data_IF_687414975852
#
_entry.id   IF_687414975852
#
_cell.length_a   1.000
_cell.length_b   1.000
_cell.length_c   1.000
_cell.angle_alpha   90.00
_cell.angle_beta   90.00
_cell.angle_gamma   90.00
#
_symmetry.space_group_name_H-M   'P 1'
#
loop_
_entity.id
_entity.type
_entity.pdbx_description
1 polymer ?
#
# COMPACT_ATOMS: atom_id res chain seq x y z
N UNK A 1 2.95 -23.25 9.27
CA UNK A 1 2.17 -23.58 7.97
C UNK A 1 1.52 -22.15 7.65
N UNK A 2 2.37 -20.89 7.33
CA UNK A 2 1.90 -19.73 6.63
C UNK A 2 0.63 -20.04 5.96
N UNK A 3 -0.92 -19.71 6.20
CA UNK A 3 -1.81 -20.08 4.65
C UNK A 3 -1.38 -19.39 3.73
N UNK A 4 -1.14 -20.02 2.31
CA UNK A 4 -1.29 -19.35 1.14
C UNK A 4 -2.06 -18.36 0.81
N UNK A 5 -1.59 -17.53 1.76
CA UNK A 5 -2.94 -15.71 0.58
C UNK A 5 -2.31 -15.86 -0.87
N UNK A 6 -3.62 -15.99 -1.58
CA UNK A 6 -3.41 -15.36 -2.98
C UNK A 6 -4.58 -14.09 -3.26
N UNK A 7 -4.41 -13.50 -3.60
CA UNK A 7 -4.74 -11.93 -4.06
C UNK A 7 -5.31 -12.06 -5.42
N UNK A 8 -5.35 -13.22 -6.53
CA UNK A 8 -5.73 -13.40 -7.51
C UNK A 8 -7.12 -13.52 -7.58
N UNK A 9 -7.79 -12.65 -8.47
CA UNK A 9 -9.50 -11.94 -8.85
C UNK A 9 -10.24 -11.47 -7.69
N UNK A 10 -8.87 -11.07 -6.76
CA UNK A 10 -9.67 -9.82 -5.33
C UNK A 10 -9.80 -8.61 -5.95
N UNK A 11 -10.30 -7.84 -5.28
CA UNK A 11 -10.63 -6.49 -5.46
C UNK A 11 -10.54 -5.26 -4.56
N UNK A 12 -9.35 -5.02 -4.00
CA UNK A 12 -9.43 -4.00 -2.80
C UNK A 12 -8.99 -2.50 -3.66
N UNK A 13 -9.14 -1.55 -2.30
CA UNK A 13 -8.50 -0.24 -2.28
C UNK A 13 -7.08 -0.26 -1.89
N UNK A 14 -6.40 1.11 -2.52
CA UNK A 14 -5.00 1.36 -1.82
C UNK A 14 -4.96 1.59 -0.39
N UNK A 15 -5.44 2.45 0.14
CA UNK A 15 -5.61 2.79 1.44
C UNK A 15 -6.24 3.83 2.17
N UNK A 16 -5.54 4.91 1.36
CA UNK A 16 -6.22 6.74 1.96
C UNK A 16 -7.53 6.49 1.38
N UNK A 17 -8.36 6.93 2.11
CA UNK A 17 -9.45 7.82 1.97
C UNK A 17 -9.84 8.95 2.44
N UNK A 18 -10.92 9.64 1.66
CA UNK A 18 -11.32 11.12 1.65
C UNK A 18 -12.24 11.25 3.19
N UNK A 19 -12.18 12.10 4.13
CA UNK A 19 -13.05 12.54 4.88
C UNK A 19 -12.35 12.13 6.56
N UNK A 20 -13.49 12.09 7.51
CA UNK A 20 -12.44 11.84 9.10
C UNK A 20 -13.49 11.27 9.76
N UNK A 21 -14.24 10.47 9.44
CA UNK A 21 -15.08 9.54 9.88
C UNK A 21 -14.74 7.97 9.83
N UNK A 22 -14.40 7.34 10.60
CA UNK A 22 -13.92 6.15 10.48
C UNK A 22 -14.77 5.33 10.52
N UNK A 23 -15.70 5.38 11.29
CA UNK A 23 -17.19 4.51 11.13
C UNK A 23 -17.68 4.12 9.68
N UNK A 24 -17.83 5.57 9.47
CA UNK A 24 -18.54 5.55 8.19
C UNK A 24 -17.67 5.15 7.04
N UNK A 25 -16.22 5.43 7.01
CA UNK A 25 -15.53 4.90 6.07
C UNK A 25 -15.34 3.05 6.40
N UNK A 26 -14.95 2.53 7.51
CA UNK A 26 -14.82 1.28 7.98
C UNK A 26 -16.20 0.70 6.99
N UNK A 27 -17.58 0.85 7.63
CA UNK A 27 -18.27 -0.04 6.74
C UNK A 27 -18.26 0.51 5.53
N UNK A 28 -18.02 1.41 4.86
CA UNK A 28 -18.49 1.59 3.55
C UNK A 28 -17.02 0.10 2.88
N UNK A 29 -16.12 0.39 2.99
CA UNK A 29 -14.88 -0.50 2.67
C UNK A 29 -15.16 -1.88 2.72
N UNK A 30 -15.68 -2.52 3.99
CA UNK A 30 -16.57 -3.54 4.07
C UNK A 30 -17.57 -4.05 3.25
N UNK A 31 -18.33 -2.91 2.52
CA UNK A 31 -20.00 -2.91 2.27
C UNK A 31 -19.08 -3.18 0.61
N UNK A 32 -18.22 -2.73 0.09
CA UNK A 32 -17.87 -2.41 -1.47
C UNK A 32 -17.12 -3.51 -1.85
N UNK A 33 -16.04 -3.82 -0.89
CA UNK A 33 -14.62 -4.68 -1.15
C UNK A 33 -14.85 -6.00 -0.65
N UNK A 34 -15.76 -6.19 -0.03
CA UNK A 34 -16.20 -8.07 0.00
C UNK A 34 -14.90 -8.67 1.01
N UNK A 35 -14.36 -9.61 0.17
CA UNK A 35 -13.53 -11.14 0.35
C UNK A 35 -11.77 -10.09 0.24
N UNK A 36 -11.56 -8.54 0.38
CA UNK A 36 -10.51 -8.64 0.05
C UNK A 36 -10.52 -6.91 0.54
N UNK A 37 -11.10 -6.38 1.76
CA UNK A 37 -11.24 -5.01 2.76
C UNK A 37 -9.68 -4.40 3.11
N UNK A 38 -9.80 -3.32 3.70
CA UNK A 38 -8.70 -2.72 3.65
C UNK A 38 -8.67 -1.63 5.15
N UNK A 39 -7.85 -2.05 6.28
CA UNK A 39 -8.24 -0.85 7.35
C UNK A 39 -7.94 0.65 6.63
N UNK A 40 -9.28 0.90 6.97
CA UNK A 40 -8.90 2.64 6.73
C UNK A 40 -7.58 3.43 6.70
N UNK A 41 -7.06 4.59 5.88
CA UNK A 41 -6.39 5.67 6.44
C UNK A 41 -7.13 6.75 5.99
N UNK A 42 -6.72 7.62 7.02
CA UNK A 42 -8.49 8.77 7.22
C UNK A 42 -7.05 10.30 7.21
N UNK A 43 -6.19 10.74 6.23
CA UNK A 43 -5.03 11.92 6.41
C UNK A 43 -5.72 12.83 6.39
N UNK A 44 -7.12 13.16 6.10
CA UNK A 44 -7.69 14.57 6.13
C UNK A 44 -7.83 15.15 7.65
N UNK A 45 -7.94 14.00 8.89
CA UNK A 45 -7.87 14.12 10.26
C UNK A 45 -6.20 14.81 10.76
N UNK A 46 -5.47 15.08 9.79
CA UNK A 46 -4.32 16.22 9.87
C UNK A 46 -3.22 15.50 10.87
N UNK A 47 -2.64 16.28 11.20
CA UNK A 47 -1.29 15.51 11.16
C UNK A 47 -1.26 14.07 12.41
N UNK A 48 -0.90 13.05 11.95
CA UNK A 48 -0.39 11.94 12.74
C UNK A 48 -1.88 10.95 12.42
N UNK A 49 -2.34 11.29 10.82
CA UNK A 49 -3.69 10.32 10.71
C UNK A 49 -3.02 9.76 8.77
N UNK A 50 -1.85 10.63 8.57
CA UNK A 50 -1.12 10.63 7.49
C UNK A 50 -0.26 9.63 7.30
N UNK A 51 0.26 9.13 5.75
CA UNK A 51 1.03 7.55 6.11
C UNK A 51 2.30 8.33 7.09
N UNK A 52 2.75 8.88 7.26
CA UNK A 52 3.83 8.83 7.58
C UNK A 52 4.01 9.17 9.09
N UNK A 53 2.96 9.99 9.76
CA UNK A 53 2.34 9.87 11.49
C UNK A 53 1.90 8.24 11.67
N UNK A 54 1.14 7.87 10.66
CA UNK A 54 0.49 6.45 10.71
C UNK A 54 1.52 5.44 11.16
N UNK A 55 2.08 5.44 10.42
CA UNK A 55 3.61 4.43 10.41
C UNK A 55 4.00 4.60 11.57
N UNK A 56 4.60 6.07 11.93
CA UNK A 56 5.21 6.38 13.22
C UNK A 56 4.29 5.62 14.64
N UNK A 57 2.60 5.43 15.06
CA UNK A 57 2.08 4.86 15.90
C UNK A 57 2.36 2.79 15.73
N UNK A 58 2.67 2.70 14.79
CA UNK A 58 3.32 1.08 13.85
C UNK A 58 4.59 0.84 14.48
N UNK A 59 5.78 1.69 14.54
CA UNK A 59 6.50 1.52 14.98
C UNK A 59 6.94 1.15 16.46
N UNK A 60 7.60 0.16 16.48
CA UNK A 60 8.21 0.03 18.03
C UNK A 60 9.27 0.57 18.69
N UNK A 61 9.24 1.27 20.03
CA UNK A 61 10.45 1.78 20.41
C UNK A 61 10.81 3.07 19.51
N UNK A 62 10.40 3.72 18.62
CA UNK A 62 11.12 4.72 18.16
C UNK A 62 9.57 5.56 17.70
N UNK A 63 9.72 6.75 18.37
CA UNK A 63 8.95 7.65 18.23
C UNK A 63 9.28 9.03 17.23
N UNK A 64 8.00 9.53 16.69
CA UNK A 64 7.71 11.03 16.05
C UNK A 64 7.29 11.79 16.30
N UNK A 65 7.98 12.88 16.05
CA UNK A 65 7.19 13.89 16.55
C UNK A 65 7.04 14.74 15.19
N UNK A 66 6.31 16.19 15.20
CA UNK A 66 6.33 16.94 13.78
C UNK A 66 7.24 18.13 13.82
N UNK A 67 8.16 18.70 12.85
CA UNK A 67 9.21 19.78 12.65
C UNK A 67 7.83 20.58 11.90
N UNK A 68 8.34 21.99 11.41
CA UNK A 68 7.81 22.72 10.71
C UNK A 68 8.02 22.18 9.39
N UNK A 69 8.49 21.14 8.82
CA UNK A 69 8.98 20.51 7.38
C UNK A 69 9.31 19.15 7.39
N UNK A 70 8.98 18.47 8.28
CA UNK A 70 9.01 17.27 8.31
C UNK A 70 8.79 16.09 9.90
N UNK A 71 8.49 15.20 9.90
CA UNK A 71 8.36 14.27 10.77
C UNK A 71 10.18 13.68 11.33
N UNK A 72 10.26 13.55 12.39
CA UNK A 72 11.56 13.66 12.82
C UNK A 72 11.59 12.56 14.03
N UNK A 73 12.32 11.52 13.98
CA UNK A 73 12.94 10.60 15.06
C UNK A 73 13.17 11.59 16.30
N UNK A 74 12.22 11.28 17.74
CA UNK A 74 12.41 11.62 19.12
C UNK A 74 12.67 10.74 20.27
N UNK A 75 13.32 11.05 21.26
CA UNK A 75 13.81 9.88 22.00
C UNK A 75 12.94 9.34 23.01
N UNK A 76 11.66 10.55 23.21
CA UNK A 76 10.81 10.65 24.08
C UNK A 76 9.14 10.76 22.84
N UNK A 77 8.46 10.38 23.91
CA UNK A 77 6.96 10.09 23.25
C UNK A 77 6.57 11.52 23.33
N UNK A 78 5.88 11.95 22.13
CA UNK A 78 5.18 13.64 22.24
C UNK A 78 3.97 12.95 21.87
N UNK A 79 3.09 14.32 21.62
CA UNK A 79 1.79 14.64 21.59
C UNK A 79 1.33 13.93 19.83
N UNK A 80 2.76 14.44 18.71
CA UNK A 80 2.01 13.74 17.91
C UNK A 80 1.74 12.28 17.62
N UNK A 81 3.25 11.21 18.23
CA UNK A 81 2.77 10.03 18.04
C UNK A 81 1.19 9.57 19.23
N UNK A 82 1.63 10.36 20.26
CA UNK A 82 0.11 9.59 20.88
C UNK A 82 -1.16 10.14 20.44
N UNK A 83 -1.18 11.19 19.23
CA UNK A 83 -2.24 11.13 18.33
C UNK A 83 -2.60 10.19 17.52
N UNK A 84 -1.79 10.40 16.71
CA UNK A 84 -1.28 9.02 15.58
C UNK A 84 -1.63 7.31 16.07
N UNK A 85 -0.79 7.10 17.44
CA UNK A 85 -2.10 5.76 18.57
C UNK A 85 -3.20 6.23 18.57
N UNK A 86 -4.07 7.32 18.74
CA UNK A 86 -5.32 7.59 19.15
C UNK A 86 -5.93 7.43 17.91
N UNK A 87 -5.89 7.71 16.80
CA UNK A 87 -6.23 7.62 15.56
C UNK A 87 -6.59 6.12 14.99
N UNK A 88 -5.09 5.56 15.39
CA UNK A 88 -5.06 4.10 14.92
C UNK A 88 -5.69 3.28 15.29
N UNK A 89 -5.88 3.35 16.89
CA UNK A 89 -6.99 3.33 17.49
C UNK A 89 -8.69 2.93 17.30
N UNK A 90 -8.91 4.48 16.91
CA UNK A 90 -9.87 4.81 16.66
C UNK A 90 -10.51 3.44 15.36
N UNK A 91 -9.59 3.64 14.36
CA UNK A 91 -10.01 3.31 12.87
C UNK A 91 -9.84 1.17 13.39
N UNK A 92 -9.29 0.97 14.20
CA UNK A 92 -9.26 -0.45 14.15
C UNK A 92 -10.91 -0.63 15.47
N UNK A 93 -11.16 -0.20 16.49
CA UNK A 93 -12.48 0.66 16.69
C UNK A 93 -13.73 0.38 15.94
N UNK A 94 -13.21 1.17 14.72
CA UNK A 94 -14.21 1.35 13.94
C UNK A 94 -14.58 0.18 12.45
N UNK A 95 -13.28 -0.38 12.43
CA UNK A 95 -13.04 -1.79 11.70
C UNK A 95 -14.32 -2.72 12.42
N UNK A 96 -13.65 -3.41 13.91
CA UNK A 96 -14.24 -3.80 14.56
C UNK A 96 -15.67 -3.66 14.63
N UNK A 97 -16.89 -2.43 15.07
CA UNK A 97 -17.44 -2.30 14.78
C UNK A 97 -18.54 -3.04 13.15
N UNK A 98 -17.85 -2.28 12.75
CA UNK A 98 -18.54 -2.88 11.23
C UNK A 98 -18.32 -4.02 10.41
N UNK A 99 -17.42 -4.80 11.02
CA UNK A 99 -17.32 -6.17 10.95
C UNK A 99 -17.89 -7.09 11.44
N UNK A 100 -18.56 -6.78 13.14
CA UNK A 100 -19.69 -7.15 14.00
C UNK A 100 -20.64 -7.12 13.40
N UNK A 101 -21.10 -5.71 13.00
CA UNK A 101 -22.53 -5.13 12.38
C UNK A 101 -22.70 -5.95 11.27
N UNK A 102 -21.55 -6.06 10.32
CA UNK A 102 -22.13 -6.64 8.59
C UNK A 102 -21.85 -8.52 9.02
N UNK A 103 -22.02 -8.95 10.17
CA UNK A 103 -21.44 -10.52 11.23
C UNK A 103 -20.89 -11.08 9.72
N UNK A 104 -19.86 -10.67 9.61
CA UNK A 104 -18.43 -11.18 8.73
C UNK A 104 -18.07 -12.44 9.86
N UNK A 105 -17.41 -13.51 8.95
CA UNK A 105 -16.77 -14.69 9.36
C UNK A 105 -15.28 -14.22 9.13
N UNK A 106 -14.43 -14.44 10.15
CA UNK A 106 -13.09 -14.35 9.48
C UNK A 106 -12.49 -15.21 8.53
N UNK A 107 -13.17 -16.63 8.49
CA UNK A 107 -12.20 -17.33 7.46
C UNK A 107 -12.09 -17.53 5.95
N UNK A 108 -13.32 -16.58 5.75
CA UNK A 108 -13.88 -16.35 4.29
C UNK A 108 -13.29 -15.10 3.80
N UNK A 109 -12.58 -14.23 4.42
CA UNK A 109 -12.17 -12.92 4.36
C UNK A 109 -10.37 -12.79 4.42
N UNK A 110 -9.96 -12.01 3.83
CA UNK A 110 -8.56 -11.18 4.17
C UNK A 110 -8.59 -10.13 4.21
N UNK A 111 -8.16 -9.36 5.21
CA UNK A 111 -8.03 -7.73 5.83
C UNK A 111 -6.66 -7.31 5.26
N UNK A 112 -6.94 -6.30 4.32
CA UNK A 112 -5.48 -6.02 4.12
C UNK A 112 -5.16 -4.49 5.11
N UNK A 113 -3.90 -4.48 5.67
CA UNK A 113 -3.63 -3.59 6.26
C UNK A 113 -1.80 -2.79 5.24
N UNK A 114 -1.96 -1.66 5.44
CA UNK A 114 -1.12 -0.76 4.58
C UNK A 114 -0.86 0.07 5.55
N UNK A 115 1.23 0.22 5.09
CA UNK A 115 2.32 1.36 5.87
C UNK A 115 2.53 2.08 4.92
N UNK A 116 3.26 2.93 5.21
CA UNK A 116 4.38 3.73 4.69
C UNK A 116 5.73 2.39 4.24
N UNK A 117 6.28 2.38 3.27
CA UNK A 117 7.57 1.07 3.61
C UNK A 117 8.83 1.79 4.19
N UNK A 118 9.69 1.21 4.47
CA UNK A 118 10.90 1.27 5.10
C UNK A 118 11.76 2.53 4.17
N UNK A 119 11.90 2.21 2.50
CA UNK A 119 12.64 3.37 2.54
C UNK A 119 11.75 4.98 1.83
N UNK A 120 10.53 5.15 1.69
CA UNK A 120 9.56 6.17 1.84
C UNK A 120 9.52 6.51 3.63
N UNK A 121 9.96 5.55 4.29
CA UNK A 121 10.28 6.32 5.35
C UNK A 121 11.23 6.83 5.73
N UNK A 122 12.15 6.23 5.13
CA UNK A 122 13.49 6.82 4.92
C UNK A 122 13.80 8.10 4.30
N UNK A 123 12.95 8.16 3.45
CA UNK A 123 12.91 9.34 2.70
C UNK A 123 12.17 10.28 3.62
N UNK A 124 11.07 10.54 4.22
CA UNK A 124 10.32 11.60 4.71
C UNK A 124 10.60 11.68 6.16
N UNK A 125 11.03 11.37 6.85
CA UNK A 125 11.48 10.91 8.27
C UNK A 125 13.16 11.91 8.39
N UNK A 126 13.16 12.49 8.75
CA UNK A 126 14.62 13.44 9.56
C UNK A 126 14.93 12.84 11.05
N UNK A 127 16.50 12.52 11.36
CA UNK A 127 17.19 12.39 12.67
C UNK A 127 17.30 13.74 13.08
N UNK A 128 17.21 13.51 14.71
CA UNK A 128 18.28 14.62 15.32
C UNK A 128 18.61 15.72 14.96
N UNK A 129 19.76 15.89 13.99
CA UNK A 129 20.25 16.88 13.36
C UNK A 129 19.78 17.43 12.02
N UNK A 130 18.58 16.96 11.56
CA UNK A 130 18.00 17.34 10.04
C UNK A 130 18.54 16.43 9.13
N UNK A 131 18.90 15.86 8.90
CA UNK A 131 18.95 15.12 7.86
C UNK A 131 18.19 13.82 7.64
N UNK A 132 17.63 13.45 6.73
CA UNK A 132 16.81 12.52 5.92
C UNK A 132 17.17 11.09 7.31
N UNK A 133 16.71 10.18 7.60
CA UNK A 133 16.57 8.95 8.09
C UNK A 133 17.78 7.81 6.91
N UNK A 134 17.26 8.24 5.34
CA UNK A 134 17.90 7.81 4.55
C UNK A 134 19.22 7.95 4.48
N UNK A 135 20.30 8.96 4.78
CA UNK A 135 21.63 8.60 4.97
C UNK A 135 22.46 8.22 6.12
N UNK A 136 21.76 8.02 6.85
CA UNK A 136 22.13 7.25 8.47
C UNK A 136 21.62 5.60 8.09
N UNK A 137 22.51 4.62 8.17
CA UNK A 137 22.29 3.25 7.47
C UNK A 137 22.18 2.46 8.65
N UNK A 138 22.29 2.97 9.92
CA UNK A 138 21.64 2.67 10.88
C UNK A 138 20.67 3.15 11.14
N UNK A 139 20.30 3.99 11.50
CA UNK A 139 18.84 4.31 11.85
C UNK A 139 18.31 4.14 10.33
N UNK A 140 18.08 3.99 9.25
CA UNK A 140 17.58 3.06 8.09
C UNK A 140 17.06 1.85 8.18
N UNK A 141 17.72 0.91 8.94
CA UNK A 141 18.14 -0.24 9.48
C UNK A 141 17.35 -0.39 10.73
N UNK A 142 17.53 0.39 11.94
CA UNK A 142 16.79 0.49 12.95
C UNK A 142 15.09 0.68 12.32
N UNK A 143 14.86 1.18 12.07
CA UNK A 143 13.34 1.86 11.37
C UNK A 143 12.64 0.14 10.35
N UNK A 144 13.39 -0.08 9.76
CA UNK A 144 13.12 -1.05 8.85
C UNK A 144 12.75 -2.89 9.52
N UNK A 145 13.46 -2.74 11.01
CA UNK A 145 13.59 -3.82 11.66
C UNK A 145 12.30 -3.42 12.43
N UNK A 146 12.04 -2.02 13.11
CA UNK A 146 11.20 -1.71 14.00
C UNK A 146 9.56 -1.76 13.61
N UNK A 147 9.33 -1.83 12.10
CA UNK A 147 8.49 -1.34 11.23
C UNK A 147 7.70 -2.75 10.95
N UNK A 148 8.89 -3.90 10.38
CA UNK A 148 8.56 -5.27 10.65
C UNK A 148 7.88 -5.75 11.50
N UNK A 149 8.22 -5.63 12.97
CA UNK A 149 7.77 -5.96 13.94
C UNK A 149 6.29 -5.24 14.59
N UNK A 150 6.54 -3.80 14.45
CA UNK A 150 4.97 -2.96 14.37
C UNK A 150 3.83 -3.59 13.62
N UNK A 151 4.41 -3.93 12.30
CA UNK A 151 3.29 -4.55 11.31
C UNK A 151 3.20 -6.27 11.90
N UNK A 152 3.91 -6.69 12.45
CA UNK A 152 3.08 -8.34 13.17
C UNK A 152 2.87 -8.21 14.16
N UNK A 153 2.91 -7.30 14.85
CA UNK A 153 2.04 -7.11 15.91
C UNK A 153 0.57 -6.03 15.75
N UNK A 154 0.53 -5.09 14.63
CA UNK A 154 -0.84 -4.39 14.20
C UNK A 154 -1.26 -5.69 13.58
N UNK A 155 -0.99 -6.44 12.69
CA UNK A 155 -1.96 -7.41 12.15
C UNK A 155 -2.26 -8.90 12.96
N UNK A 156 -1.86 -9.32 13.96
CA UNK A 156 -1.85 -9.57 15.02
C UNK A 156 -2.97 -9.14 15.55
N UNK A 157 -3.57 -7.49 16.01
CA UNK A 157 -4.38 -7.45 16.63
C UNK A 157 -5.66 -7.28 15.74
N UNK A 158 -5.32 -7.16 14.46
CA UNK A 158 -6.53 -7.25 13.46
C UNK A 158 -6.90 -8.49 13.73
N UNK A 159 -6.32 -9.70 13.36
CA UNK A 159 -6.71 -11.27 13.39
C UNK A 159 -7.24 -11.50 14.45
N UNK A 160 -6.81 -10.73 15.23
CA UNK A 160 -7.78 -11.26 16.87
C UNK A 160 -8.79 -10.79 17.04
N UNK A 161 -9.31 -9.63 16.32
CA UNK A 161 -10.28 -8.65 16.48
C UNK A 161 -11.63 -9.22 15.48
N UNK A 162 -10.89 -9.76 13.71
CA UNK A 162 -11.99 -10.15 12.69
C UNK A 162 -12.08 -11.42 12.60
N UNK A 163 -10.67 -12.20 13.10
CA UNK A 163 -10.55 -13.88 12.74
C UNK A 163 -10.14 -13.64 11.57
N UNK A 164 -9.80 -13.12 10.72
CA UNK A 164 -9.40 -12.84 9.20
C UNK A 164 -7.99 -13.17 9.54
N UNK A 165 -7.69 -13.74 8.07
CA UNK A 165 -5.84 -13.60 7.64
C UNK A 165 -5.65 -11.93 7.35
N UNK A 166 -4.24 -12.11 7.49
CA UNK A 166 -3.64 -10.61 6.85
C UNK A 166 -3.12 -10.55 6.19
N UNK A 167 -2.89 -9.78 4.84
CA UNK A 167 -2.03 -9.07 4.11
C UNK A 167 -1.15 -7.73 4.44
N UNK A 168 -0.14 -7.49 4.29
CA UNK A 168 0.29 -6.35 5.01
C UNK A 168 0.45 -5.55 3.12
N UNK A 169 0.42 -4.35 2.69
CA UNK A 169 1.07 -3.10 2.17
C UNK A 169 2.36 -2.73 2.49
N UNK A 170 2.89 -2.26 1.78
CA UNK A 170 4.20 -1.02 1.85
C UNK A 170 4.31 -0.45 0.64
N UNK A 171 3.08 1.01 1.15
CA UNK A 171 3.65 1.87 0.15
C UNK A 171 4.81 2.46 0.10
N UNK A 172 5.37 2.45 -1.35
CA UNK A 172 6.68 3.28 -1.38
C UNK A 172 6.91 3.84 -2.57
N UNK A 173 6.38 5.12 -2.28
CA UNK A 173 6.03 5.91 -3.60
C UNK A 173 7.38 6.98 -3.95
N UNK A 174 8.51 6.60 -3.03
CA UNK A 174 9.88 7.66 -2.98
C UNK A 174 10.80 6.13 -3.61
N UNK A 175 10.79 5.08 -3.65
CA UNK A 175 11.63 4.19 -4.48
C UNK A 175 12.34 4.25 -5.11
N UNK A 176 11.83 5.06 -6.43
CA UNK A 176 12.56 5.49 -7.28
C UNK A 176 13.31 6.44 -7.37
N UNK A 177 12.79 7.78 -6.58
CA UNK A 177 13.63 8.52 -6.13
C UNK A 177 14.79 8.26 -5.19
N UNK A 178 14.45 7.43 -4.24
CA UNK A 178 15.65 7.27 -2.97
C UNK A 178 16.47 6.24 -4.32
N UNK A 179 16.51 5.56 -5.19
CA UNK A 179 17.13 4.76 -5.95
C UNK A 179 18.15 5.48 -6.53
N UNK A 180 17.39 6.77 -7.33
CA UNK A 180 18.03 7.64 -8.19
C UNK A 180 18.70 8.51 -7.33
N UNK A 181 18.85 8.84 -6.44
CA UNK A 181 19.48 10.19 -5.84
C UNK A 181 18.66 11.16 -5.96
N UNK A 182 17.99 11.23 -6.46
CA UNK A 182 16.72 12.55 -6.91
C UNK A 182 16.00 13.13 -5.73
N UNK A 183 15.88 12.45 -4.59
CA UNK A 183 15.61 13.36 -3.40
C UNK A 183 15.53 14.65 -3.11
N UNK A 184 14.89 15.68 -2.70
CA UNK A 184 15.75 17.25 -2.27
C UNK A 184 16.17 17.01 -1.19
N UNK A 185 17.78 17.49 -0.73
CA UNK A 185 18.44 17.69 0.26
C UNK A 185 18.04 18.40 1.20
N UNK A 186 18.62 18.96 2.06
CA UNK A 186 18.07 20.22 3.18
C UNK A 186 18.20 21.64 2.26
N UNK A 187 18.75 22.14 1.60
CA UNK A 187 18.38 22.89 0.78
C UNK A 187 18.24 22.44 -0.70
N UNK A 188 17.82 23.50 -1.21
CA UNK A 188 17.06 23.15 -3.04
C UNK A 188 18.36 22.64 -3.77
N UNK A 189 19.49 22.98 -3.22
CA UNK A 189 20.69 22.84 -4.49
C UNK A 189 21.11 21.36 -3.95
N UNK A 190 21.07 20.96 -3.16
CA UNK A 190 21.24 19.36 -2.48
C UNK A 190 20.71 18.09 -2.92
N UNK A 191 21.04 17.19 -2.80
CA UNK A 191 20.27 16.21 -3.34
C UNK A 191 20.86 14.92 -2.45
N UNK A 192 19.95 14.26 -2.23
CA UNK A 192 20.34 13.15 -1.22
C UNK A 192 20.94 11.85 -2.08
N UNK A 193 21.93 11.62 -1.82
CA UNK A 193 22.40 10.08 -2.01
C UNK A 193 21.81 9.41 -2.76
N UNK A 194 21.69 8.71 -3.83
CA UNK A 194 21.30 7.52 -4.36
C UNK A 194 21.63 6.48 -3.28
N UNK A 195 20.56 5.52 -2.83
CA UNK A 195 20.55 3.95 -2.42
C UNK A 195 20.84 3.14 -3.07
N UNK A 196 22.41 2.12 -3.21
CA UNK A 196 22.35 1.60 -3.69
C UNK A 196 21.23 0.52 -3.97
N UNK A 197 20.84 0.04 -4.89
CA UNK A 197 19.77 -1.31 -5.38
C UNK A 197 19.97 -3.03 -3.92
N UNK A 198 21.46 -3.02 -3.73
CA UNK A 198 21.13 -4.35 -3.01
C UNK A 198 21.15 -4.05 -1.70
N UNK A 199 21.52 -2.53 -0.90
CA UNK A 199 21.23 -1.90 -0.18
C UNK A 199 19.76 -1.57 0.51
N UNK A 200 19.16 -1.11 -1.09
CA UNK A 200 17.53 -0.81 -0.82
C UNK A 200 16.65 -2.50 -0.52
N UNK A 201 16.90 -3.54 -1.46
CA UNK A 201 16.94 -4.90 -1.27
C UNK A 201 16.52 -5.17 -0.16
N UNK A 202 18.04 -4.99 0.69
CA UNK A 202 18.39 -5.50 2.48
C UNK A 202 17.34 -4.93 3.18
N UNK A 203 17.30 -4.05 2.80
CA UNK A 203 16.02 -2.86 4.09
C UNK A 203 14.92 -3.01 3.54
N UNK A 204 14.29 -3.16 2.41
CA UNK A 204 12.69 -3.41 2.38
C UNK A 204 12.45 -5.15 2.82
N UNK A 205 13.56 -6.01 2.25
CA UNK A 205 13.43 -7.86 2.55
C UNK A 205 13.63 -7.75 4.49
N UNK A 206 14.03 -6.99 4.65
CA UNK A 206 14.34 -6.86 7.00
C UNK A 206 12.62 -6.88 7.50
N UNK A 207 12.00 -5.47 6.40
CA UNK A 207 11.16 -5.22 6.80
C UNK A 207 9.95 -6.64 6.56
N UNK A 208 9.86 -6.76 5.40
CA UNK A 208 9.35 -7.99 5.35
C UNK A 208 9.64 -9.27 5.97
N UNK A 209 10.71 -9.69 6.26
CA UNK A 209 11.08 -10.73 6.75
C UNK A 209 10.55 -10.53 8.60
N UNK A 210 10.55 -9.49 8.67
CA UNK A 210 10.22 -8.89 10.49
C UNK A 210 8.45 -9.25 10.89
N UNK A 211 8.35 -8.79 10.09
CA UNK A 211 6.48 -8.78 9.99
C UNK A 211 6.44 -10.17 9.70
N UNK A 212 6.66 -10.94 9.37
CA UNK A 212 6.72 -12.60 8.71
C UNK A 212 5.23 -13.16 8.31
N UNK A 213 4.58 -11.68 7.57
CA UNK A 213 3.45 -12.08 6.40
C UNK A 213 3.13 -11.72 5.03
N UNK A 214 2.27 -12.63 4.66
CA UNK A 214 2.41 -11.91 3.21
C UNK A 214 2.60 -10.28 3.06
N UNK A 215 3.46 -10.22 2.20
CA UNK A 215 3.14 -8.77 1.54
C UNK A 215 3.70 -8.41 0.35
N UNK A 216 2.92 -7.50 0.00
CA UNK A 216 2.71 -6.40 -1.07
C UNK A 216 3.14 -5.22 -0.83
N UNK A 217 3.96 -4.52 -2.28
CA UNK A 217 4.67 -3.82 -2.04
C UNK A 217 4.33 -2.84 -3.36
N UNK A 218 3.86 -1.69 -2.75
CA UNK A 218 2.86 -0.98 -3.93
C UNK A 218 3.93 0.43 -4.20
N UNK A 219 3.78 0.65 -5.38
CA UNK A 219 4.32 2.22 -5.85
C UNK A 219 3.47 2.91 -6.60
N UNK A 220 3.28 4.09 -7.08
CA UNK A 220 2.23 4.39 -7.91
C UNK A 220 3.25 6.04 -8.43
N UNK A 221 4.69 5.50 -8.72
CA UNK A 221 5.69 6.69 -8.94
C UNK A 221 5.66 5.86 -10.54
N UNK A 222 6.42 6.77 -11.58
CA UNK A 222 7.39 6.79 -12.95
C UNK A 222 8.52 5.67 -12.49
N UNK A 223 9.34 4.91 -13.46
CA UNK A 223 10.45 4.76 -13.39
C UNK A 223 10.64 3.20 -12.08
N UNK A 224 9.56 2.28 -12.50
CA UNK A 224 9.26 1.23 -11.06
C UNK A 224 10.19 0.19 -11.14
N UNK A 225 10.89 -0.07 -10.46
CA UNK A 225 12.15 -0.11 -10.22
C UNK A 225 12.45 -2.42 -9.97
N UNK A 226 11.80 -2.86 -11.40
CA UNK A 226 11.33 -3.85 -11.54
C UNK A 226 12.10 -5.37 -11.45
N UNK A 227 13.58 -5.08 -11.15
CA UNK A 227 14.59 -6.06 -10.92
C UNK A 227 14.35 -6.12 -9.60
N UNK A 228 14.37 -5.20 -8.64
CA UNK A 228 14.63 -4.70 -7.07
C UNK A 228 12.94 -5.55 -6.81
N UNK A 229 11.66 -5.07 -7.35
CA UNK A 229 10.47 -5.76 -7.09
C UNK A 229 10.97 -7.13 -7.37
N UNK A 230 10.94 -7.68 -8.30
CA UNK A 230 11.23 -9.57 -8.61
C UNK A 230 12.02 -9.86 -7.67
N UNK A 231 13.02 -9.46 -7.49
CA UNK A 231 14.04 -10.02 -6.18
C UNK A 231 13.53 -10.11 -4.75
N UNK A 232 13.04 -9.11 -4.33
CA UNK A 232 12.28 -8.73 -3.73
C UNK A 232 11.70 -10.06 -2.52
N UNK A 233 11.42 -10.32 -1.24
CA UNK A 233 10.38 -11.45 -0.70
C UNK A 233 9.16 -10.91 -0.68
N UNK A 234 8.69 -9.80 -1.20
CA UNK A 234 7.16 -9.30 -1.70
C UNK A 234 6.77 -10.53 -2.55
N UNK A 235 5.44 -10.83 -2.20
CA UNK A 235 5.15 -11.93 -2.84
C UNK A 235 3.70 -11.22 -4.07
N UNK A 236 3.64 -10.17 -3.86
CA UNK A 236 3.04 -9.08 -5.39
C UNK A 236 3.41 -8.02 -5.07
N UNK A 237 2.70 -7.43 -6.37
CA UNK A 237 3.56 -6.00 -6.56
C UNK A 237 2.14 -4.93 -6.98
N UNK A 238 1.70 -3.68 -6.27
CA UNK A 238 0.80 -3.14 -6.99
C UNK A 238 1.34 -1.75 -7.49
N UNK A 239 0.82 -1.35 -8.57
CA UNK A 239 1.35 -0.11 -9.19
C UNK A 239 0.16 0.64 -10.32
N UNK A 240 0.26 1.59 -10.68
CA UNK A 240 -0.96 2.40 -11.30
C UNK A 240 -0.35 1.87 -12.93
N UNK A 241 -1.44 1.03 -13.59
CA UNK A 241 -1.45 0.88 -14.84
C UNK A 241 -0.96 2.08 -15.96
N UNK A 242 -1.96 2.90 -15.37
CA UNK A 242 -1.78 4.25 -16.56
C UNK A 242 -0.50 4.84 -17.02
N UNK A 243 0.36 4.67 -15.77
CA UNK A 243 1.75 4.75 -15.84
C UNK A 243 2.61 3.75 -16.47
N UNK A 244 2.58 2.44 -16.99
CA UNK A 244 2.95 1.73 -17.93
C UNK A 244 3.13 1.72 -19.16
N UNK A 245 4.20 1.55 -19.53
CA UNK A 245 4.33 1.88 -21.07
C UNK A 245 5.00 0.75 -21.40
N UNK A 246 5.59 0.63 -22.89
CA UNK A 246 5.69 -1.04 -23.55
C UNK A 246 7.55 -1.00 -23.17
N UNK A 247 8.29 -0.28 -22.20
CA UNK A 247 9.62 -0.54 -21.92
C UNK A 247 9.58 -1.55 -20.30
N UNK A 248 8.19 -1.25 -20.00
CA UNK A 248 7.85 -1.79 -18.43
C UNK A 248 7.63 -3.87 -18.42
N UNK A 249 7.13 -3.61 -19.63
CA UNK A 249 6.61 -5.16 -20.31
C UNK A 249 7.58 -5.88 -19.69
N UNK A 250 8.74 -5.95 -20.03
CA UNK A 250 9.68 -7.25 -19.89
C UNK A 250 9.80 -7.34 -18.42
N UNK A 251 9.93 -6.16 -17.50
CA UNK A 251 10.15 -5.72 -16.27
C UNK A 251 8.73 -6.36 -15.59
N UNK A 252 7.61 -6.21 -15.90
CA UNK A 252 6.11 -7.20 -15.78
C UNK A 252 6.27 -8.57 -15.82
N UNK A 253 6.68 -8.72 -17.01
CA UNK A 253 6.16 -10.40 -17.43
C UNK A 253 7.93 -11.03 -16.95
N UNK A 254 8.81 -10.68 -15.95
CA UNK A 254 9.58 -11.16 -15.26
C UNK A 254 9.20 -11.15 -13.38
N UNK A 255 8.24 -10.32 -13.17
CA UNK A 255 7.50 -10.46 -12.32
C UNK A 255 6.21 -12.06 -12.35
N UNK A 256 5.66 -11.62 -13.21
CA UNK A 256 4.58 -13.25 -13.88
C UNK A 256 5.57 -14.77 -13.36
N UNK A 257 6.40 -14.71 -14.12
CA UNK A 257 7.33 -15.62 -14.60
C UNK A 257 8.11 -16.03 -12.88
N UNK A 258 8.77 -14.91 -12.07
CA UNK A 258 8.62 -14.70 -10.63
C UNK A 258 7.85 -15.69 -9.44
N UNK A 259 6.32 -16.02 -10.11
CA UNK A 259 5.75 -16.33 -10.02
C UNK A 259 4.75 -14.96 -8.62
N UNK A 260 5.06 -13.59 -9.05
CA UNK A 260 4.48 -12.86 -7.82
C UNK A 260 3.00 -12.80 -8.47
N UNK A 261 2.29 -11.99 -7.38
CA UNK A 261 0.82 -11.73 -8.12
C UNK A 261 0.68 -10.05 -8.11
N UNK A 262 -0.35 -9.34 -9.07
CA UNK A 262 0.18 -8.05 -9.27
C UNK A 262 -1.47 -7.65 -8.92
N UNK A 263 -1.22 -6.81 -8.15
CA UNK A 263 -2.52 -5.89 -8.10
C UNK A 263 -2.31 -4.24 -9.03
N UNK A 264 -3.16 -4.23 -10.02
CA UNK A 264 -3.27 -3.79 -11.17
C UNK A 264 -4.00 -2.12 -10.45
N UNK A 265 -3.60 -1.09 -10.32
CA UNK A 265 -4.38 0.18 -10.42
C UNK A 265 -5.06 0.37 -11.52
N UNK A 266 -6.05 0.14 -11.93
CA UNK A 266 -6.70 0.68 -12.89
C UNK A 266 -7.72 1.33 -13.34
N UNK A 267 -8.47 1.79 -12.10
CA UNK A 267 -9.46 2.85 -11.76
C UNK A 267 -9.49 4.31 -11.55
N UNK A 268 -9.45 5.29 -11.86
CA UNK A 268 -8.66 6.67 -11.75
C UNK A 268 -9.51 7.22 -10.15
N UNK A 269 -7.93 7.52 -9.78
CA UNK A 269 -8.51 7.74 -7.87
C UNK A 269 -9.02 9.35 -7.62
N UNK A 270 -9.32 9.83 -9.02
CA UNK A 270 -10.19 11.30 -9.01
C UNK A 270 -11.24 11.02 -9.86
N UNK A 271 -12.15 11.67 -9.82
CA UNK A 271 -13.28 11.63 -10.70
C UNK A 271 -12.68 12.79 -12.13
N UNK A 272 -13.05 11.42 -13.21
CA UNK A 272 -12.31 11.94 -13.97
C UNK A 272 -13.85 13.14 -14.76
N UNK A 273 -12.59 14.10 -15.53
CA UNK A 273 -13.63 14.80 -16.23
C UNK A 273 -14.95 14.24 -17.05
N UNK A 274 -14.19 13.09 -17.83
CA UNK A 274 -15.48 12.33 -18.69
C UNK A 274 -15.58 11.07 -17.82
N UNK A 275 -16.87 10.53 -18.03
CA UNK A 275 -17.66 9.05 -17.11
C UNK A 275 -16.80 7.87 -17.94
N UNK A 276 -16.04 7.14 -17.16
CA UNK A 276 -15.36 5.81 -17.33
C UNK A 276 -16.56 4.57 -17.32
N UNK A 277 -16.15 3.90 -18.20
CA UNK A 277 -16.94 2.52 -17.87
C UNK A 277 -16.20 1.39 -17.34
N UNK A 278 -16.69 0.61 -16.55
CA UNK A 278 -16.08 -0.60 -16.33
C UNK A 278 -15.05 -1.59 -17.37
N UNK A 279 -15.53 -1.29 -18.73
CA UNK A 279 -14.83 -2.10 -19.87
C UNK A 279 -13.80 -1.23 -20.63
N UNK A 280 -13.90 -0.34 -20.02
CA UNK A 280 -12.48 0.93 -20.59
C UNK A 280 -11.39 0.72 -19.04
N UNK A 281 -12.13 0.53 -18.17
CA UNK A 281 -11.10 0.35 -16.81
C UNK A 281 -10.72 -0.95 -17.00
N UNK A 282 -11.22 -2.01 -17.24
CA UNK A 282 -10.84 -3.78 -17.66
C UNK A 282 -9.83 -3.74 -18.54
N UNK A 283 -9.79 -2.74 -20.06
CA UNK A 283 -9.03 -3.34 -21.23
C UNK A 283 -7.46 -2.93 -21.02
N UNK A 284 -7.22 -2.23 -20.54
CA UNK A 284 -5.68 -2.42 -19.94
C UNK A 284 -4.78 -3.40 -19.25
N UNK A 285 -5.61 -4.22 -18.77
CA UNK A 285 -5.54 -5.44 -18.05
C UNK A 285 -5.14 -6.64 -18.97
N UNK A 286 -6.23 -6.34 -19.46
CA UNK A 286 -6.76 -7.50 -20.74
C UNK A 286 -5.08 -7.39 -22.21
N UNK A 287 -5.09 -6.10 -22.17
CA UNK A 287 -3.78 -5.68 -23.27
C UNK A 287 -2.73 -6.28 -22.71
N UNK A 288 -2.49 -5.91 -21.25
CA UNK A 288 -1.17 -5.83 -20.82
C UNK A 288 -0.56 -7.45 -21.41
N UNK A 289 -2.01 -8.98 -20.62
CA UNK A 289 -1.59 -10.14 -20.63
C UNK A 289 -1.70 -10.44 -21.72
N UNK A 290 -2.40 -10.12 -22.96
CA UNK A 290 -2.32 -10.42 -24.29
C UNK A 290 -0.71 -10.09 -24.95
N UNK A 291 -0.54 -8.85 -24.57
CA UNK A 291 1.14 -8.39 -25.29
C UNK A 291 2.17 -9.49 -24.86
N UNK A 292 2.16 -9.37 -23.48
CA UNK A 292 2.95 -10.52 -22.73
C UNK A 292 2.94 -12.37 -23.39
N UNK A 293 1.75 -12.24 -23.68
CA UNK A 293 0.98 -13.56 -24.35
C UNK A 293 1.10 -14.52 -23.44
N UNK A 294 0.62 -14.30 -22.02
CA UNK A 294 0.08 -15.15 -21.25
C UNK A 294 -1.92 -15.43 -21.81
N UNK A 295 -1.60 -16.57 -20.84
CA UNK A 295 -3.12 -16.64 -20.56
C UNK A 295 -4.39 -16.24 -19.81
N UNK A 296 -5.30 -15.81 -20.59
CA UNK A 296 -6.14 -14.31 -19.92
C UNK A 296 -6.69 -15.20 -18.53
N UNK A 297 -6.59 -15.93 -18.25
CA UNK A 297 -6.70 -17.33 -16.99
C UNK A 297 -5.87 -16.52 -15.80
N UNK A 298 -4.58 -15.86 -16.32
CA UNK A 298 -4.15 -15.73 -15.63
C UNK A 298 -4.72 -13.91 -14.53
N UNK A 299 -5.45 -13.29 -15.25
CA UNK A 299 -6.29 -12.61 -14.56
C UNK A 299 -6.98 -12.44 -13.41
N UNK A 300 -7.32 -14.41 -13.42
CA UNK A 300 -8.39 -14.73 -12.45
C UNK A 300 -7.41 -15.11 -11.37
N UNK A 301 -6.35 -15.04 -11.69
CA UNK A 301 -5.11 -16.40 -10.25
C UNK A 301 -4.51 -15.69 -10.37
N UNK A 302 -3.98 -14.18 -10.27
CA UNK A 302 -2.71 -13.87 -10.07
C UNK A 302 -3.00 -11.82 -9.99
N UNK A 303 -4.04 -11.51 -10.58
CA UNK A 303 -4.50 -9.96 -10.76
C UNK A 303 -5.48 -9.82 -9.75
N UNK A 304 -4.91 -8.77 -8.75
CA UNK A 304 -5.92 -8.10 -8.33
C UNK A 304 -6.67 -6.68 -8.63
N UNK A 305 -7.72 -6.08 -8.74
CA UNK A 305 -7.89 -4.75 -8.69
C UNK A 305 -8.01 -3.66 -8.02
N UNK A 306 -7.38 -2.63 -8.37
CA UNK A 306 -7.52 -1.43 -7.41
C UNK A 306 -7.79 -0.23 -8.07
N UNK A 307 -7.62 0.72 -7.33
CA UNK A 307 -7.81 2.40 -7.89
C UNK A 307 -6.21 2.56 -8.16
N UNK A 308 -6.05 3.34 -9.39
CA UNK A 308 -4.62 3.90 -9.24
C UNK A 308 -3.70 4.57 -8.73
N UNK A 309 -3.98 4.69 -7.12
CA UNK A 309 -3.60 5.12 -6.25
C UNK A 309 -4.62 5.69 -5.04
N UNK A 310 -4.52 5.79 -3.84
CA UNK A 310 -4.85 6.35 -2.75
C UNK A 310 -6.29 7.49 -3.02
N UNK A 311 -7.45 6.93 -2.29
CA UNK A 311 -8.89 8.20 -3.40
C UNK A 311 -8.79 9.08 -1.87
N UNK A 312 -8.21 9.32 -1.14
CA UNK A 312 -7.98 10.63 -0.42
C UNK A 312 -8.06 11.93 -0.74
N UNK A 313 -7.14 11.98 -2.27
CA UNK A 313 -7.80 13.27 -3.47
C UNK A 313 -9.15 13.41 -3.84
N UNK A 314 -9.77 12.48 -3.45
CA UNK A 314 -11.66 12.33 -4.42
C UNK A 314 -12.42 13.25 -3.64
N UNK A 315 -13.77 13.53 -3.69
CA UNK A 315 -14.80 13.73 -3.11
C UNK A 315 -15.23 12.27 -2.80
N UNK A 316 -16.45 12.16 -1.29
CA UNK A 316 -16.62 10.72 -1.28
C UNK A 316 -17.63 10.18 -1.94
N UNK A 317 -18.21 11.18 -3.07
CA UNK A 317 -19.33 10.15 -4.03
C UNK A 317 -18.59 9.10 -4.71
N UNK A 318 -17.02 9.80 -5.24
CA UNK A 318 -15.98 9.03 -6.14
C UNK A 318 -15.31 8.43 -5.99
N UNK A 319 -15.17 8.35 -4.72
CA UNK A 319 -14.56 7.36 -4.11
C UNK A 319 -15.40 6.11 -4.08
N UNK A 320 -16.52 6.03 -3.33
CA UNK A 320 -17.41 4.97 -3.27
C UNK A 320 -17.49 4.18 -5.28
N UNK A 321 -17.85 5.37 -5.72
CA UNK A 321 -17.94 4.99 -7.28
C UNK A 321 -16.64 4.39 -7.97
N UNK A 322 -15.56 4.50 -7.12
CA UNK A 322 -14.33 4.07 -7.78
C UNK A 322 -14.24 2.60 -7.30
N UNK A 323 -14.84 2.29 -6.11
CA UNK A 323 -14.55 0.54 -5.31
C UNK A 323 -15.86 0.09 -6.22
N UNK A 324 -16.89 0.63 -6.59
CA UNK A 324 -17.67 -0.10 -7.21
C UNK A 324 -17.39 -0.81 -8.60
N UNK A 325 -16.54 0.23 -9.09
CA UNK A 325 -16.30 0.29 -10.27
C UNK A 325 -14.98 -1.05 -10.65
N UNK A 326 -14.27 -1.02 -9.33
CA UNK A 326 -12.96 -1.73 -9.45
C UNK A 326 -13.42 -3.09 -9.45
N UNK A 327 -14.90 -3.35 -8.32
CA UNK A 327 -15.56 -4.65 -8.05
C UNK A 327 -16.24 -4.96 -9.43
N UNK A 328 -16.68 -4.53 -10.31
CA UNK A 328 -17.50 -4.41 -11.68
C UNK A 328 -16.06 -5.24 -12.61
N UNK A 329 -15.29 -4.47 -12.53
CA UNK A 329 -13.96 -4.75 -13.10
C UNK A 329 -13.54 -5.70 -13.20
N UNK A 330 -12.95 -6.27 -11.37
CA UNK A 330 -12.54 -7.44 -10.95
C UNK A 330 -13.78 -8.86 -11.33
N UNK A 331 -15.36 -9.14 -11.25
CA UNK A 331 -16.57 -9.29 -11.53
C UNK A 331 -16.22 -9.81 -13.22
N UNK A 332 -16.18 -9.14 -13.91
CA UNK A 332 -15.88 -8.62 -15.37
C UNK A 332 -14.82 -9.64 -16.17
N UNK A 333 -13.68 -9.68 -15.07
CA UNK A 333 -12.06 -10.00 -15.62
C UNK A 333 -12.28 -11.45 -15.06
N UNK A 334 -12.70 -11.84 -13.90
CA UNK A 334 -13.21 -13.30 -13.39
C UNK A 334 -13.96 -13.87 -14.01
N UNK A 335 -15.39 -13.19 -13.93
CA UNK A 335 -16.32 -14.12 -14.90
C UNK A 335 -15.98 -14.43 -16.36
N UNK A 336 -15.64 -13.69 -17.12
CA UNK A 336 -15.34 -14.08 -18.79
C UNK A 336 -13.93 -13.33 -19.57
N UNK A 337 -12.92 -14.00 -19.39
CA UNK A 337 -12.03 -12.93 -19.34
C UNK A 337 -11.80 -13.02 -20.93
N UNK A 338 -12.67 -13.63 -21.44
CA UNK A 338 -12.69 -13.92 -23.05
C UNK A 338 -13.61 -13.04 -23.71
N UNK A 339 -14.79 -12.37 -22.89
CA UNK A 339 -15.27 -11.62 -23.42
C UNK A 339 -14.77 -10.32 -24.03
N UNK A 340 -13.60 -9.64 -23.77
CA UNK A 340 -12.92 -8.82 -24.34
C UNK A 340 -12.25 -8.71 -25.96
#
# INVERSE_FOLDING_TARGET
MTQQVSIGGLVTGIGSWPGTDARESAATILGELGGFPHLVELPSRGLGADMVGRAGAILVDINLDASTRAYRVVPRRGNVAKRAEDFLNQDLDALEEAWESARLVGGDHVVKLQAAGPLTLGAEIEVANGSRVLVDRGALRDIAESLGEGLARHAAEVTRRTGAAVVIQLDEPQIAAVLAGSLPGRTKMESVPALPEPEALAVLDSTISGCGLPTIVHSCGTDMPWDLLRRSQAFGVSFDMSLIGSRDLDGIGQLFDAGKELALGLVPSVEPEKPVTWKECAMPAVTLVDRLGFSRELLQTQVAITPRCGLSGANLDWARAALRLCTDVGKALVDDPSAF
#
